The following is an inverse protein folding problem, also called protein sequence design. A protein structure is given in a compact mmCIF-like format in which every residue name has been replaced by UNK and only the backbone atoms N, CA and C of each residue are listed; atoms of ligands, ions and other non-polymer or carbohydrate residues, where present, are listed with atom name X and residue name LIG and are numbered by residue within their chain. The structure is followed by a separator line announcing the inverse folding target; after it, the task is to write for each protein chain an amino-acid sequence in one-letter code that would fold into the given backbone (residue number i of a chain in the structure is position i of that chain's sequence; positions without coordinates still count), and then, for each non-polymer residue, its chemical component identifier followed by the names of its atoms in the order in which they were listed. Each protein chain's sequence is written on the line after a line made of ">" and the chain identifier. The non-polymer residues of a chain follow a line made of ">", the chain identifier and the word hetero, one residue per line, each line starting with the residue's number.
data_IF_905613741920
#
_entry.id   IF_905613741920
#
_cell.length_a   1.000
_cell.length_b   1.000
_cell.length_c   1.000
_cell.angle_alpha   90.00
_cell.angle_beta   90.00
_cell.angle_gamma   90.00
#
_symmetry.space_group_name_H-M   'P 1'
#
loop_
_entity.id
_entity.type
_entity.pdbx_description
1 polymer ?
#
# COMPACT_ATOMS: atom_id res chain seq x y z
N UNK A 1 31.77 -13.56 53.09
CA UNK A 1 32.66 -14.62 53.23
C UNK A 1 32.81 -15.37 53.91
N UNK A 2 33.86 -17.01 54.08
CA UNK A 2 33.60 -18.30 54.23
C UNK A 2 32.70 -19.21 53.08
N UNK A 3 33.33 -20.10 52.38
CA UNK A 3 34.41 -21.07 52.40
C UNK A 3 34.58 -22.14 51.41
N UNK A 4 35.46 -21.85 51.01
CA UNK A 4 36.19 -23.07 50.10
C UNK A 4 35.58 -24.47 50.36
N UNK A 5 35.43 -25.22 49.84
CA UNK A 5 36.03 -26.46 49.95
C UNK A 5 35.81 -27.79 48.34
N UNK A 6 37.26 -27.85 48.22
CA UNK A 6 37.01 -28.79 46.59
C UNK A 6 36.74 -30.23 47.28
N UNK A 7 36.42 -30.83 45.86
CA UNK A 7 37.35 -31.77 45.36
C UNK A 7 36.45 -32.86 44.07
N UNK A 8 37.37 -32.23 43.12
CA UNK A 8 37.89 -33.30 42.00
C UNK A 8 38.30 -34.65 42.59
N UNK A 9 37.41 -36.15 42.14
CA UNK A 9 38.03 -37.01 41.45
C UNK A 9 37.44 -38.52 41.58
N UNK A 10 37.68 -38.93 40.78
CA UNK A 10 37.86 -40.92 40.53
C UNK A 10 36.18 -41.39 39.35
N UNK A 11 37.24 -42.15 38.87
CA UNK A 11 36.10 -42.74 37.62
C UNK A 11 36.54 -44.17 37.95
N UNK A 12 35.60 -44.51 37.26
CA UNK A 12 35.30 -46.05 36.93
C UNK A 12 34.22 -46.77 37.27
N UNK A 13 33.66 -47.13 35.96
CA UNK A 13 33.07 -48.34 34.89
C UNK A 13 32.50 -49.46 35.95
N UNK A 14 31.08 -49.91 35.69
CA UNK A 14 30.56 -50.73 35.43
C UNK A 14 29.60 -50.94 34.03
N UNK A 15 29.91 -51.82 33.27
CA UNK A 15 29.26 -51.89 32.01
C UNK A 15 28.13 -53.16 32.21
N UNK A 16 27.19 -52.99 31.68
CA UNK A 16 26.02 -54.15 31.27
C UNK A 16 25.26 -53.11 30.82
N UNK A 17 24.05 -54.08 29.98
CA UNK A 17 24.08 -54.87 29.04
C UNK A 17 22.61 -53.81 28.19
N UNK A 18 22.19 -55.07 26.33
CA UNK A 18 21.26 -54.47 25.85
C UNK A 18 20.20 -54.45 26.12
N UNK A 19 19.58 -53.26 25.12
CA UNK A 19 18.41 -54.23 24.38
C UNK A 19 17.63 -53.05 23.43
N UNK A 20 17.74 -53.36 22.11
CA UNK A 20 16.83 -52.31 21.09
C UNK A 20 15.87 -52.18 21.00
N UNK A 21 15.20 -51.47 20.86
CA UNK A 21 13.72 -50.75 20.29
C UNK A 21 13.71 -49.78 19.33
N UNK A 22 13.12 -50.83 18.48
CA UNK A 22 12.60 -49.59 16.76
C UNK A 22 11.72 -49.19 17.09
N UNK A 23 10.78 -48.48 16.23
CA UNK A 23 9.31 -47.24 15.71
C UNK A 23 10.03 -46.32 16.44
N UNK A 24 9.52 -44.81 15.97
CA UNK A 24 8.21 -44.71 14.89
C UNK A 24 8.06 -43.52 13.66
N UNK A 25 8.34 -44.12 12.68
CA UNK A 25 7.83 -43.36 11.33
C UNK A 25 8.08 -42.07 11.60
N UNK A 26 8.06 -40.78 10.50
CA UNK A 26 8.02 -39.75 10.38
C UNK A 26 7.67 -39.55 9.25
N UNK A 27 6.57 -39.67 9.71
CA UNK A 27 5.55 -38.94 8.22
C UNK A 27 5.52 -37.19 8.31
N UNK A 28 6.11 -37.30 7.33
CA UNK A 28 6.40 -35.58 6.59
C UNK A 28 4.77 -34.84 6.03
N UNK A 29 4.00 -34.93 6.83
CA UNK A 29 2.56 -34.08 6.60
C UNK A 29 3.19 -32.41 6.14
N UNK A 30 3.25 -32.45 4.64
CA UNK A 30 3.69 -30.96 3.89
C UNK A 30 2.43 -30.46 4.04
N UNK A 31 2.10 -29.96 5.16
CA UNK A 31 0.88 -28.65 5.79
C UNK A 31 1.59 -27.81 5.50
N UNK A 32 1.45 -27.45 3.84
CA UNK A 32 1.76 -26.10 3.62
C UNK A 32 0.60 -24.93 3.84
N UNK A 33 1.56 -24.44 4.98
CA UNK A 33 0.77 -23.09 5.89
C UNK A 33 0.97 -22.08 4.69
N UNK A 34 -0.48 -21.65 4.46
CA UNK A 34 -0.51 -20.16 4.03
C UNK A 34 0.18 -19.43 5.03
N UNK A 35 1.27 -18.55 5.02
CA UNK A 35 1.45 -17.26 5.70
C UNK A 35 0.41 -16.42 4.89
N UNK A 36 -0.08 -15.50 5.49
CA UNK A 36 -0.93 -14.47 5.32
C UNK A 36 -0.49 -13.49 5.03
N UNK A 37 -0.25 -12.92 3.72
CA UNK A 37 0.25 -11.68 3.30
C UNK A 37 0.85 -11.26 1.66
N UNK A 38 1.27 -13.09 0.96
CA UNK A 38 1.65 -12.70 -0.56
C UNK A 38 -0.15 -13.24 -1.28
N UNK A 39 -0.78 -12.08 -2.05
CA UNK A 39 -1.82 -12.23 -2.51
C UNK A 39 -1.36 -12.62 -3.47
N UNK A 40 -1.61 -14.13 -3.72
CA UNK A 40 -1.46 -14.82 -5.15
C UNK A 40 -1.87 -14.84 -6.09
N UNK A 41 -0.89 -15.40 -7.32
CA UNK A 41 -1.39 -14.50 -8.86
C UNK A 41 -2.36 -15.40 -9.35
N UNK A 42 -2.88 -16.01 -8.65
CA UNK A 42 -4.66 -16.47 -8.50
C UNK A 42 -5.36 -15.24 -8.34
N UNK A 43 -5.15 -14.87 -7.22
CA UNK A 43 -6.04 -13.71 -6.38
C UNK A 43 -6.13 -12.52 -7.33
N UNK A 44 -4.91 -12.11 -7.81
CA UNK A 44 -4.65 -10.77 -8.49
C UNK A 44 -5.07 -10.96 -10.03
N UNK A 45 -5.40 -12.21 -10.41
CA UNK A 45 -6.18 -12.62 -12.04
C UNK A 45 -7.62 -12.33 -11.82
N UNK A 46 -8.13 -13.15 -10.60
CA UNK A 46 -9.44 -12.95 -10.02
C UNK A 46 -9.99 -11.60 -10.11
N UNK A 47 -9.56 -10.94 -9.30
CA UNK A 47 -9.76 -9.13 -9.34
C UNK A 47 -9.51 -8.49 -10.47
N UNK A 48 -8.40 -8.77 -11.20
CA UNK A 48 -8.39 -8.44 -12.49
C UNK A 48 -9.46 -8.29 -13.46
N UNK A 49 -10.25 -9.55 -13.11
CA UNK A 49 -11.15 -10.15 -13.88
C UNK A 49 -12.46 -9.54 -13.53
N UNK A 50 -12.93 -9.83 -12.25
CA UNK A 50 -13.91 -8.81 -11.60
C UNK A 50 -14.19 -7.56 -12.17
N UNK A 51 -12.75 -6.71 -11.84
CA UNK A 51 -12.46 -5.08 -12.31
C UNK A 51 -13.47 -5.31 -13.90
N UNK A 52 -12.53 -5.90 -14.69
CA UNK A 52 -13.07 -6.63 -16.19
C UNK A 52 -14.19 -6.42 -16.76
N UNK A 53 -15.12 -6.86 -15.90
CA UNK A 53 -16.59 -7.04 -15.91
C UNK A 53 -17.53 -6.37 -15.00
N UNK A 54 -16.83 -5.86 -14.31
CA UNK A 54 -17.63 -4.14 -13.53
C UNK A 54 -17.64 -2.83 -14.38
N UNK A 55 -16.55 -2.87 -15.38
CA UNK A 55 -16.35 -2.16 -16.38
C UNK A 55 -17.03 -2.32 -17.45
N UNK A 56 -17.49 -3.18 -17.99
CA UNK A 56 -18.07 -3.60 -19.18
C UNK A 56 -19.47 -3.46 -19.15
N UNK A 57 -19.92 -3.73 -17.85
CA UNK A 57 -21.37 -3.78 -17.56
C UNK A 57 -21.77 -2.63 -17.31
N UNK A 58 -21.22 -1.39 -17.03
CA UNK A 58 -21.42 -0.33 -16.73
C UNK A 58 -21.80 1.00 -18.04
N UNK A 59 -21.29 0.44 -18.96
CA UNK A 59 -21.69 1.20 -20.40
C UNK A 59 -20.90 2.49 -20.64
N UNK A 60 -20.23 2.32 -21.67
CA UNK A 60 -19.71 3.04 -23.11
C UNK A 60 -19.68 4.81 -22.73
N UNK A 61 -18.64 5.19 -22.28
CA UNK A 61 -17.76 6.43 -22.93
C UNK A 61 -16.69 6.18 -22.28
N UNK A 62 -15.85 5.23 -22.78
CA UNK A 62 -14.15 5.38 -22.74
C UNK A 62 -13.83 5.98 -24.13
N UNK A 63 -12.98 7.15 -24.02
CA UNK A 63 -12.28 7.34 -24.78
C UNK A 63 -11.54 6.75 -26.15
N UNK A 64 -11.87 6.51 -27.51
CA UNK A 64 -11.69 5.96 -28.46
C UNK A 64 -10.85 4.57 -27.86
N UNK A 65 -11.18 3.70 -28.14
CA UNK A 65 -10.24 2.52 -28.89
C UNK A 65 -9.02 1.69 -28.09
N UNK A 66 -9.17 1.93 -26.94
CA UNK A 66 -8.13 1.15 -26.00
C UNK A 66 -9.01 0.17 -25.23
N UNK A 67 -7.62 -0.62 -25.86
CA UNK A 67 -8.35 -2.03 -25.09
C UNK A 67 -8.27 -2.30 -24.15
N UNK A 68 -9.15 -2.96 -23.49
CA UNK A 68 -9.59 -3.06 -21.78
C UNK A 68 -8.60 -3.43 -21.00
N UNK A 69 -8.09 -4.81 -21.77
CA UNK A 69 -6.95 -5.35 -20.84
C UNK A 69 -5.31 -4.23 -20.06
N UNK A 70 -5.63 -3.50 -21.63
CA UNK A 70 -4.70 -2.44 -21.35
C UNK A 70 -5.06 -0.89 -20.18
N UNK A 71 -6.08 -0.62 -20.36
CA UNK A 71 -6.60 -0.04 -19.35
C UNK A 71 -6.83 -0.50 -18.03
N UNK A 72 -6.94 -2.15 -17.79
CA UNK A 72 -6.61 -2.24 -16.77
C UNK A 72 -5.45 -2.20 -16.28
N UNK A 73 -4.47 -2.99 -16.89
CA UNK A 73 -3.03 -2.84 -16.30
C UNK A 73 -2.19 -1.69 -16.38
N UNK A 74 -2.77 -0.57 -16.50
CA UNK A 74 -2.50 1.17 -16.59
C UNK A 74 -3.26 1.21 -15.27
N UNK A 75 -4.62 0.95 -14.76
CA UNK A 75 -4.66 1.77 -13.06
C UNK A 75 -4.09 0.95 -12.47
N UNK A 76 -3.39 -0.75 -12.42
CA UNK A 76 -3.12 -1.66 -11.78
C UNK A 76 -1.56 -1.10 -11.59
N UNK A 77 -0.70 -0.68 -12.30
CA UNK A 77 0.26 0.02 -12.35
C UNK A 77 0.05 1.02 -11.36
N UNK A 78 -0.64 2.49 -12.08
CA UNK A 78 -0.94 3.55 -11.13
C UNK A 78 -1.16 3.36 -9.65
N UNK A 79 -2.33 2.78 -9.21
CA UNK A 79 -2.47 2.15 -7.83
C UNK A 79 -1.07 1.30 -7.27
N UNK A 80 -0.14 0.76 -7.66
CA UNK A 80 0.92 -0.08 -7.19
C UNK A 80 2.00 1.29 -7.16
N UNK A 81 2.13 2.18 -7.85
CA UNK A 81 3.10 3.30 -8.01
C UNK A 81 2.77 4.37 -6.86
N UNK A 82 1.57 4.64 -7.25
CA UNK A 82 0.89 5.24 -6.06
C UNK A 82 1.48 5.06 -4.37
N UNK A 83 1.31 3.88 -4.41
CA UNK A 83 1.61 3.30 -3.00
C UNK A 83 3.20 3.41 -3.02
N UNK A 84 3.99 2.65 -3.58
CA UNK A 84 5.20 3.03 -3.69
C UNK A 84 6.15 4.55 -3.62
N UNK A 85 5.41 5.43 -4.51
CA UNK A 85 6.23 6.86 -3.82
C UNK A 85 5.63 7.66 -2.69
N UNK A 86 4.37 7.09 -2.31
CA UNK A 86 3.69 7.55 -1.34
C UNK A 86 4.74 6.91 0.06
N UNK A 87 5.31 5.51 -0.29
CA UNK A 87 6.12 4.95 1.18
C UNK A 87 7.33 5.52 0.87
N UNK A 88 7.89 5.89 -0.33
CA UNK A 88 9.16 6.64 -0.27
C UNK A 88 9.40 7.98 0.13
N UNK A 89 8.36 8.69 0.13
CA UNK A 89 8.36 10.13 0.32
C UNK A 89 8.22 10.22 2.47
N UNK A 90 7.03 9.08 2.63
CA UNK A 90 6.73 8.73 3.90
C UNK A 90 7.95 8.74 5.04
N UNK A 91 8.90 7.19 4.39
CA UNK A 91 10.00 6.80 4.76
C UNK A 91 11.28 8.21 5.16
N UNK A 92 11.39 8.69 4.31
CA UNK A 92 12.42 10.11 4.20
C UNK A 92 11.51 11.11 4.94
N UNK A 93 10.70 12.01 4.99
CA UNK A 93 10.27 12.52 6.08
C UNK A 93 9.84 11.98 7.54
N UNK A 94 10.09 10.84 8.08
CA UNK A 94 9.47 9.99 9.50
C UNK A 94 11.20 9.90 10.00
N UNK A 95 12.26 9.64 8.79
CA UNK A 95 14.01 9.70 9.11
C UNK A 95 14.27 11.31 9.89
N UNK A 96 14.77 11.33 11.06
CA UNK A 96 15.62 12.25 11.56
C UNK A 96 16.43 13.30 10.49
N UNK A 97 15.82 13.12 9.16
CA UNK A 97 17.28 13.26 7.88
C UNK A 97 17.15 14.80 7.58
N UNK A 98 17.74 15.41 6.81
CA UNK A 98 17.10 16.88 6.13
C UNK A 98 16.25 16.41 4.68
N UNK A 99 15.35 16.87 4.96
CA UNK A 99 13.91 16.67 3.86
C UNK A 99 14.54 17.22 2.31
N UNK A 100 15.31 16.34 1.64
CA UNK A 100 15.60 16.17 0.04
C UNK A 100 14.58 16.88 -0.53
N UNK A 101 13.98 18.35 -0.44
CA UNK A 101 12.95 19.14 -1.59
C UNK A 101 12.52 18.53 -2.81
N UNK A 102 13.99 19.13 -3.84
CA UNK A 102 13.65 17.89 -4.84
C UNK A 102 13.03 16.86 -5.01
N UNK A 103 13.60 15.91 -4.33
CA UNK A 103 13.05 14.26 -4.21
C UNK A 103 11.20 14.51 -3.85
N UNK A 104 11.16 15.21 -2.89
CA UNK A 104 9.48 15.56 -2.62
C UNK A 104 8.64 16.00 -3.75
N UNK A 105 9.18 17.71 -4.05
CA UNK A 105 8.79 18.01 -5.34
C UNK A 105 8.30 17.00 -6.17
N UNK A 106 9.35 16.51 -6.77
CA UNK A 106 9.62 15.51 -7.73
C UNK A 106 8.29 13.89 -7.76
N UNK A 107 8.34 13.32 -6.70
CA UNK A 107 7.26 12.62 -6.34
C UNK A 107 6.11 13.07 -5.94
N UNK A 108 5.74 14.16 -5.28
CA UNK A 108 4.23 14.96 -5.58
C UNK A 108 3.86 15.22 -6.93
N UNK A 109 4.74 15.43 -8.24
CA UNK A 109 4.53 15.62 -9.36
C UNK A 109 4.12 14.42 -10.16
N UNK A 110 4.39 13.14 -9.67
CA UNK A 110 4.41 11.70 -10.08
C UNK A 110 2.94 11.30 -9.56
N UNK A 111 2.68 11.37 -8.35
CA UNK A 111 1.43 11.25 -7.44
C UNK A 111 0.26 12.10 -7.56
N UNK A 112 -0.10 13.15 -8.76
CA UNK A 112 -0.78 14.05 -8.89
C UNK A 112 -1.12 13.19 -10.52
N UNK A 113 0.06 12.62 -11.44
CA UNK A 113 0.15 12.25 -12.74
C UNK A 113 -0.98 11.18 -12.37
N UNK A 114 -0.65 9.65 -11.93
CA UNK A 114 -1.15 8.84 -11.40
C UNK A 114 -2.68 9.15 -10.96
N UNK A 115 -2.47 9.41 -9.60
CA UNK A 115 -4.07 9.98 -9.28
C UNK A 115 -4.71 10.48 -10.48
N UNK A 116 -4.16 11.38 -11.46
CA UNK A 116 -5.10 12.27 -12.35
C UNK A 116 -5.97 11.08 -13.13
N UNK A 117 -4.91 10.01 -13.68
CA UNK A 117 -5.15 9.04 -14.52
C UNK A 117 -5.77 8.53 -14.21
N UNK A 118 -6.00 7.44 -12.45
CA UNK A 118 -6.71 6.96 -11.64
C UNK A 118 -8.45 7.48 -11.67
N UNK A 119 -8.58 8.66 -11.70
CA UNK A 119 -9.44 9.53 -11.36
C UNK A 119 -10.30 9.31 -12.83
N UNK A 120 -9.35 9.71 -13.71
CA UNK A 120 -9.87 9.55 -15.60
C UNK A 120 -10.32 8.21 -16.01
N UNK A 121 -9.91 7.25 -15.47
CA UNK A 121 -10.04 5.80 -16.00
C UNK A 121 -10.61 4.83 -14.92
N UNK A 122 -11.15 5.27 -13.69
CA UNK A 122 -11.78 4.58 -12.72
C UNK A 122 -13.44 5.26 -12.94
N UNK A 123 -14.52 4.41 -13.33
CA UNK A 123 -15.34 4.72 -13.43
C UNK A 123 -16.39 4.51 -12.19
N UNK A 124 -16.36 6.07 -11.22
CA UNK A 124 -17.37 6.18 -10.59
C UNK A 124 -18.84 6.38 -10.71
N UNK A 125 -20.02 6.06 -10.33
CA UNK A 125 -20.93 6.11 -10.78
C UNK A 125 -21.46 8.14 -10.31
N UNK A 126 -21.99 8.71 -11.36
CA UNK A 126 -22.60 10.38 -10.62
C UNK A 126 -23.31 10.05 -9.24
N UNK A 127 -22.39 10.27 -8.08
CA UNK A 127 -23.21 10.28 -7.16
C UNK A 127 -24.71 11.83 -7.35
N UNK A 128 -25.63 10.97 -7.08
CA UNK A 128 -26.97 12.15 -6.83
C UNK A 128 -26.56 12.90 -5.68
N UNK A 129 -26.33 14.15 -6.02
CA UNK A 129 -25.63 15.45 -5.17
C UNK A 129 -24.36 15.10 -4.42
N UNK A 130 -22.74 15.18 -5.15
CA UNK A 130 -21.95 15.49 -4.24
C UNK A 130 -22.60 16.05 -3.34
N UNK A 131 -22.33 15.50 -1.96
CA UNK A 131 -22.46 16.11 -0.71
C UNK A 131 -20.93 17.01 -0.64
N UNK A 132 -20.87 18.42 -0.26
CA UNK A 132 -20.16 18.88 -0.25
C UNK A 132 -19.46 18.48 1.19
N UNK A 133 -18.30 17.20 0.69
CA UNK A 133 -16.96 16.83 1.34
C UNK A 133 -16.48 18.23 2.51
N UNK A 134 -16.32 18.57 3.89
CA UNK A 134 -15.91 18.76 4.67
C UNK A 134 -14.13 18.54 4.18
N UNK A 135 -13.77 19.75 3.21
CA UNK A 135 -12.43 19.87 3.01
C UNK A 135 -11.27 19.52 3.81
N UNK A 136 -10.43 18.67 3.83
CA UNK A 136 -9.19 18.13 4.73
C UNK A 136 -8.75 19.97 5.04
N UNK A 137 -8.81 20.24 6.63
CA UNK A 137 -8.53 21.55 7.06
C UNK A 137 -7.03 22.09 6.58
N UNK A 138 -6.81 23.06 6.25
CA UNK A 138 -5.34 23.65 6.06
C UNK A 138 -4.25 23.00 7.01
N UNK A 139 -3.43 22.42 6.21
CA UNK A 139 -2.25 21.71 6.57
C UNK A 139 -0.98 23.36 6.42
N UNK A 140 -0.85 23.84 7.76
CA UNK A 140 0.94 24.56 7.53
C UNK A 140 1.76 23.57 7.79
N UNK A 141 2.85 23.77 7.00
CA UNK A 141 4.31 23.56 6.62
C UNK A 141 4.32 22.06 5.82
N UNK A 142 5.80 21.82 4.74
CA UNK A 142 5.62 20.93 4.59
C UNK A 142 5.51 19.14 5.04
N UNK A 143 5.96 19.42 6.15
CA UNK A 143 5.67 17.90 7.09
C UNK A 143 4.38 17.49 7.50
N UNK A 144 3.41 18.33 7.70
CA UNK A 144 1.62 18.24 8.13
C UNK A 144 1.09 17.66 6.71
N UNK A 145 1.32 18.68 5.52
CA UNK A 145 0.85 18.23 4.04
C UNK A 145 1.08 17.01 3.89
N UNK A 146 2.53 16.42 4.02
CA UNK A 146 2.84 15.09 3.29
C UNK A 146 2.15 14.10 4.74
N UNK A 147 2.22 14.31 5.66
CA UNK A 147 1.24 13.24 6.45
C UNK A 147 -0.09 13.12 6.10
N UNK A 148 -0.78 13.77 5.60
CA UNK A 148 -2.11 14.42 5.55
C UNK A 148 -2.28 13.53 3.86
N UNK A 149 -1.10 14.31 2.85
CA UNK A 149 -1.17 13.42 1.81
C UNK A 149 -0.99 11.77 2.07
N UNK A 150 -0.40 11.50 2.57
CA UNK A 150 -0.06 9.93 2.91
C UNK A 150 -1.22 9.16 3.74
N UNK A 151 -1.86 10.12 4.52
CA UNK A 151 -3.42 9.48 5.04
C UNK A 151 -4.73 9.02 3.97
N UNK A 152 -4.43 10.29 3.33
CA UNK A 152 -5.50 10.31 1.78
C UNK A 152 -5.36 9.42 0.64
N UNK A 153 -3.71 8.87 0.81
CA UNK A 153 -3.69 7.80 -0.41
C UNK A 153 -4.13 6.54 0.79
N UNK A 154 -4.04 6.27 1.88
CA UNK A 154 -4.21 4.96 2.38
C UNK A 154 -5.67 4.90 2.34
N UNK A 155 -6.29 5.92 2.58
CA UNK A 155 -7.64 5.48 2.48
C UNK A 155 -8.57 5.82 1.46
N UNK A 156 -8.16 6.07 0.30
CA UNK A 156 -8.20 5.77 -1.51
C UNK A 156 -7.63 4.31 -1.20
N UNK A 157 -6.45 3.83 -1.22
CA UNK A 157 -5.98 2.42 -1.82
C UNK A 157 -6.90 1.59 -1.12
N UNK A 158 -6.98 1.70 0.46
CA UNK A 158 -8.12 0.06 1.26
C UNK A 158 -9.43 0.81 1.22
N UNK A 159 -9.92 1.94 0.22
CA UNK A 159 -11.37 1.56 0.10
C UNK A 159 -11.80 0.50 -0.18
N UNK A 160 -12.96 -0.05 0.59
CA UNK A 160 -13.38 -1.14 0.35
C UNK A 160 -14.14 -1.60 -0.88
N UNK A 161 -14.51 -0.26 -1.82
CA UNK A 161 -14.85 -0.43 -3.34
C UNK A 161 -14.00 -1.23 -4.05
N UNK A 162 -12.81 -1.37 -3.46
CA UNK A 162 -11.75 -1.93 -4.42
C UNK A 162 -11.76 -3.85 -4.11
N UNK A 163 -12.85 -4.05 -3.08
CA UNK A 163 -12.24 -5.54 -2.78
C UNK A 163 -13.43 -5.80 -2.67
N UNK A 164 -15.10 -5.50 -2.63
CA UNK A 164 -16.12 -6.10 -2.52
C UNK A 164 -16.92 -5.91 -3.86
N UNK A 165 -16.57 -7.29 -4.56
CA UNK A 165 -17.55 -7.30 -5.99
C UNK A 165 -18.54 -7.65 -5.99
N UNK A 166 -19.32 -7.56 -5.02
CA UNK A 166 -20.82 -7.82 -4.19
C UNK A 166 -22.24 -7.18 -5.00
N UNK A 167 -21.65 -5.45 -4.45
CA UNK A 167 -22.14 -4.35 -4.72
C UNK A 167 -21.52 -3.66 -4.50
N UNK A 168 -21.76 -2.13 -5.77
CA UNK A 168 -20.98 -1.51 -5.97
C UNK A 168 -21.79 -0.27 -4.77
N UNK A 169 -21.21 -0.07 -4.11
CA UNK A 169 -21.46 1.13 -2.60
C UNK A 169 -21.17 2.75 -3.57
N UNK A 170 -22.37 3.04 -4.38
CA UNK A 170 -22.13 4.60 -4.47
C UNK A 170 -21.42 5.55 -3.71
N UNK A 171 -21.69 5.53 -2.42
CA UNK A 171 -21.22 6.16 -1.51
C UNK A 171 -19.99 5.87 -1.34
N UNK A 172 -19.21 4.16 -1.44
CA UNK A 172 -17.54 3.95 -1.05
C UNK A 172 -16.56 4.54 -2.39
N UNK A 173 -17.82 4.71 -3.71
CA UNK A 173 -17.60 5.32 -5.00
C UNK A 173 -17.12 6.97 -5.26
N UNK A 174 -18.38 7.57 -4.19
CA UNK A 174 -18.20 9.05 -4.28
C UNK A 174 -17.36 9.28 -3.31
N UNK A 175 -16.65 8.33 -2.31
CA UNK A 175 -15.53 8.65 -1.66
C UNK A 175 -14.63 8.57 -2.08
N UNK A 176 -14.01 7.20 -3.14
CA UNK A 176 -12.78 7.14 -3.80
C UNK A 176 -12.40 8.58 -4.47
N UNK A 177 -13.57 8.72 -5.26
CA UNK A 177 -13.51 9.81 -5.90
C UNK A 177 -13.04 11.22 -5.40
N UNK A 178 -13.39 11.23 -3.85
CA UNK A 178 -13.48 12.59 -3.80
C UNK A 178 -12.29 12.28 -2.94
N UNK A 179 -11.81 11.43 -2.52
CA UNK A 179 -10.08 11.28 -2.03
C UNK A 179 -9.20 11.53 -3.36
N UNK A 180 -9.39 10.60 -4.57
CA UNK A 180 -8.35 11.63 -5.96
C UNK A 180 -8.36 12.82 -5.86
N UNK A 181 -9.60 13.46 -6.13
CA UNK A 181 -9.28 14.81 -6.36
C UNK A 181 -8.82 15.85 -5.28
N UNK A 182 -8.84 15.30 -4.09
CA UNK A 182 -7.97 15.96 -2.74
C UNK A 182 -6.79 15.27 -2.82
N UNK A 183 -6.36 14.06 -3.44
CA UNK A 183 -4.85 14.01 -3.51
C UNK A 183 -4.07 14.65 -5.00
N UNK A 184 -4.99 15.09 -5.68
CA UNK A 184 -4.24 15.97 -7.04
C UNK A 184 -4.26 16.95 -6.16
N UNK A 185 -5.12 17.62 -5.24
CA UNK A 185 -5.00 19.21 -4.74
C UNK A 185 -3.70 19.39 -3.83
N UNK A 186 -3.86 18.44 -2.76
CA UNK A 186 -2.41 18.88 -1.95
C UNK A 186 -1.44 18.04 -2.51
N UNK A 187 -1.14 17.42 -3.40
CA UNK A 187 0.21 17.24 -4.06
C UNK A 187 0.52 18.32 -4.78
N UNK A 188 -0.35 19.36 -5.56
CA UNK A 188 -0.09 20.23 -6.26
C UNK A 188 0.73 21.06 -5.11
N UNK A 189 0.12 21.39 -3.75
CA UNK A 189 0.48 21.84 -2.98
C UNK A 189 1.77 21.99 -2.32
N UNK A 190 2.16 20.71 -2.11
CA UNK A 190 3.13 19.96 -1.99
C UNK A 190 4.41 20.07 -2.68
N UNK A 191 4.35 19.93 -4.17
CA UNK A 191 5.03 20.48 -4.95
C UNK A 191 5.82 21.51 -4.48
N UNK A 192 5.03 22.74 -4.73
CA UNK A 192 4.69 24.16 -4.64
C UNK A 192 5.87 24.60 -3.54
N UNK A 193 5.16 23.94 -2.49
CA UNK A 193 5.63 24.74 -1.44
C UNK A 193 7.93 23.63 -1.09
N UNK A 194 7.90 22.37 -1.36
CA UNK A 194 8.61 21.70 -1.89
C UNK A 194 9.57 22.74 -2.53
N UNK A 195 9.23 23.16 -3.84
CA UNK A 195 9.91 24.14 -5.18
C UNK A 195 10.59 25.14 -4.19
N UNK A 196 9.70 26.16 -3.64
CA UNK A 196 10.14 26.75 -3.17
C UNK A 196 11.08 26.98 -1.90
N UNK A 197 10.84 25.57 -1.12
CA UNK A 197 12.14 25.18 0.31
C UNK A 197 13.60 25.11 -0.33
N UNK A 198 13.59 24.07 -1.66
CA UNK A 198 14.58 24.10 -2.19
C UNK A 198 15.23 24.80 -3.54
N UNK A 199 14.47 26.24 -3.45
CA UNK A 199 15.22 27.83 -4.09
C UNK A 199 15.76 27.85 -2.67
N UNK A 200 15.54 28.19 -1.89
CA UNK A 200 15.73 29.19 -0.56
C UNK A 200 17.01 28.33 -0.29
N UNK A 201 16.92 26.96 0.03
CA UNK A 201 18.05 26.37 0.58
C UNK A 201 19.45 26.23 -0.47
N UNK A 202 19.54 26.63 -1.85
CA UNK A 202 20.27 26.24 -2.70
C UNK A 202 20.88 28.15 -2.90
N UNK A 203 19.94 29.01 -2.26
CA UNK A 203 21.13 30.41 -2.01
C UNK A 203 21.97 30.05 -0.54
#
# INVERSE_FOLDING_TARGET
>A
MNNYCSRVLMKGAIFTMAVALLIISASSARAQGSLPGAMSERDRNLLDREMQITLMEKGAKAPAQREPQLLLKQINEDFARLQVVNNEIKLKASANVVLDFKHVSDAAAEIKKRSSRLRTNLVFPESAKAEKREKTPPTEGLKSQLVTLDRLIRTFVTNPVFTDAGVINAELAARARGDLDEIIDLSVKVKKHATKLSKTNAN
#
